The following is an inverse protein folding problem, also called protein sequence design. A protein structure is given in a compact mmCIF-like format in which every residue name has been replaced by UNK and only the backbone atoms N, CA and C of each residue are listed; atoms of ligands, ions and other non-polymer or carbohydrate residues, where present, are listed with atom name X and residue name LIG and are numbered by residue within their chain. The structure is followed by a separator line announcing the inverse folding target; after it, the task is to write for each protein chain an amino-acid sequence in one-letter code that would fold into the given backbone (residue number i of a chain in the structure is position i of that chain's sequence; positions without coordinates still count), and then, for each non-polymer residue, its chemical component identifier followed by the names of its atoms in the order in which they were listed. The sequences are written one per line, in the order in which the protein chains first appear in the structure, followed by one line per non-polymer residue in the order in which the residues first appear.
data_IF_325812811399
#
_entry.id   IF_325812811399
#
_cell.length_a   1.000
_cell.length_b   1.000
_cell.length_c   1.000
_cell.angle_alpha   90.00
_cell.angle_beta   90.00
_cell.angle_gamma   90.00
#
_symmetry.space_group_name_H-M   'P 1'
#
loop_
_entity.id
_entity.type
_entity.pdbx_description
1 polymer ?
#
# COMPACT_ATOMS: atom_id res chain seq x y z
N UNK A 1 59.96 24.94 -2.73
CA UNK A 1 60.81 23.62 -3.80
C UNK A 1 59.62 23.02 -3.85
N UNK A 2 59.20 22.69 -5.33
CA UNK A 2 57.44 21.92 -5.70
C UNK A 2 58.37 20.80 -5.93
N UNK A 3 57.23 19.61 -5.69
CA UNK A 3 57.05 18.91 -7.09
C UNK A 3 55.56 18.84 -6.74
N UNK A 4 54.87 18.60 -8.06
CA UNK A 4 54.75 18.22 -9.37
C UNK A 4 54.32 16.77 -9.23
N UNK A 5 52.78 16.82 -9.66
CA UNK A 5 52.18 15.54 -10.63
C UNK A 5 51.73 14.40 -10.05
N UNK A 6 50.41 14.23 -10.16
CA UNK A 6 49.48 14.29 -11.14
C UNK A 6 47.78 13.44 -10.90
N UNK A 7 46.99 13.75 -11.37
CA UNK A 7 45.66 13.49 -11.61
C UNK A 7 45.02 12.19 -10.89
N UNK A 8 43.35 12.49 -10.28
CA UNK A 8 42.03 12.56 -11.16
C UNK A 8 41.17 12.33 -10.04
N UNK A 9 40.49 13.55 -9.68
CA UNK A 9 38.77 13.24 -9.07
C UNK A 9 37.76 14.49 -9.69
N UNK A 10 36.89 14.20 -10.34
CA UNK A 10 36.20 15.47 -10.56
C UNK A 10 35.26 15.88 -9.08
N UNK A 11 35.09 16.96 -9.25
CA UNK A 11 34.02 17.34 -8.27
C UNK A 11 34.25 18.96 -8.19
N UNK A 12 33.06 19.23 -8.84
CA UNK A 12 32.29 21.02 -8.45
C UNK A 12 32.97 21.48 -7.53
N UNK A 13 33.58 22.65 -7.88
CA UNK A 13 33.78 23.97 -6.86
C UNK A 13 32.96 25.25 -7.54
N UNK A 14 32.22 25.77 -7.52
CA UNK A 14 32.35 26.90 -6.46
C UNK A 14 30.77 27.81 -6.71
N UNK A 15 30.17 27.93 -5.81
CA UNK A 15 30.21 29.17 -4.79
C UNK A 15 29.90 29.68 -3.59
N UNK A 16 31.10 29.53 -2.65
CA UNK A 16 31.23 30.31 -1.83
C UNK A 16 29.79 30.96 -0.64
N UNK A 17 28.25 30.75 -0.73
CA UNK A 17 27.48 31.12 0.24
C UNK A 17 26.86 30.37 0.89
N UNK A 18 27.20 28.99 0.66
CA UNK A 18 26.70 27.67 1.31
C UNK A 18 27.17 27.81 2.92
N UNK A 19 27.83 28.56 3.13
CA UNK A 19 28.79 28.35 4.35
C UNK A 19 27.91 29.13 5.83
N UNK A 20 26.80 29.50 6.05
CA UNK A 20 25.81 30.52 6.64
C UNK A 20 24.58 29.72 7.23
N UNK A 21 24.01 28.81 6.18
CA UNK A 21 22.84 28.26 6.37
C UNK A 21 22.32 26.58 6.41
N UNK A 22 23.45 26.25 7.28
CA UNK A 22 22.89 24.41 7.44
C UNK A 22 22.97 24.35 8.92
N UNK A 23 22.97 25.06 9.86
CA UNK A 23 22.68 24.18 11.49
C UNK A 23 21.93 24.41 12.26
N UNK A 24 21.23 25.88 12.26
CA UNK A 24 19.74 26.13 13.19
C UNK A 24 18.82 26.91 12.68
N UNK A 25 17.99 26.39 11.15
CA UNK A 25 16.76 26.77 10.80
C UNK A 25 16.10 25.65 10.83
N UNK A 26 15.32 25.45 12.36
CA UNK A 26 14.12 24.48 12.05
C UNK A 26 13.13 25.40 11.58
N UNK A 27 12.68 24.17 10.92
CA UNK A 27 11.47 24.41 9.61
C UNK A 27 10.21 25.36 10.68
N UNK A 28 10.25 24.65 11.58
CA UNK A 28 8.96 25.26 12.84
C UNK A 28 8.61 26.90 13.57
N UNK A 29 9.85 27.67 13.18
CA UNK A 29 9.88 29.17 13.55
C UNK A 29 9.98 30.07 12.56
N UNK A 30 9.21 29.76 11.27
CA UNK A 30 8.99 30.89 10.64
C UNK A 30 7.37 32.00 10.43
N UNK A 31 7.03 31.40 11.46
CA UNK A 31 5.83 32.49 11.54
C UNK A 31 5.67 33.62 11.13
N UNK A 32 5.37 34.30 10.60
CA UNK A 32 5.17 35.75 10.52
C UNK A 32 3.65 36.24 10.93
N UNK A 33 3.76 37.03 11.92
CA UNK A 33 2.58 37.53 12.26
C UNK A 33 2.07 38.87 11.28
N UNK A 34 0.89 38.66 11.10
CA UNK A 34 0.06 39.88 10.21
C UNK A 34 -1.30 40.13 10.53
N UNK A 35 -1.82 41.52 10.27
CA UNK A 35 -3.19 41.77 11.26
C UNK A 35 -4.62 41.43 10.54
N UNK A 36 -4.44 41.21 9.28
CA UNK A 36 -5.02 40.79 8.38
C UNK A 36 -5.58 40.27 6.84
N UNK A 37 -5.96 39.36 6.65
CA UNK A 37 -6.16 38.89 5.32
C UNK A 37 -5.39 39.81 4.16
N UNK A 38 -5.53 41.10 4.40
CA UNK A 38 -4.85 42.01 3.61
C UNK A 38 -3.51 41.97 4.18
N UNK A 39 -3.03 42.58 4.83
CA UNK A 39 -1.50 42.67 5.28
C UNK A 39 -0.70 41.09 4.72
N UNK A 40 -1.75 40.01 4.47
CA UNK A 40 -0.85 38.81 4.42
C UNK A 40 -0.64 39.01 2.41
N UNK A 41 -1.82 39.69 2.31
CA UNK A 41 -1.79 39.13 0.92
C UNK A 41 -1.27 40.44 0.06
N UNK A 42 -0.69 41.82 1.03
CA UNK A 42 0.52 42.51 0.52
C UNK A 42 1.51 42.31 0.56
N UNK A 43 1.94 40.88 1.40
CA UNK A 43 3.51 40.57 1.31
C UNK A 43 4.15 40.61 -0.31
N UNK A 44 5.02 41.65 -0.19
CA UNK A 44 5.72 41.30 -1.31
C UNK A 44 6.41 40.20 -1.70
N UNK A 45 6.84 39.69 -3.04
CA UNK A 45 7.40 38.92 -3.50
C UNK A 45 8.79 39.37 -4.55
N UNK A 46 9.65 38.58 -4.07
CA UNK A 46 11.13 39.40 -4.75
C UNK A 46 11.29 38.88 -5.91
N UNK A 47 11.78 39.68 -6.83
CA UNK A 47 11.55 39.75 -8.43
C UNK A 47 12.82 38.72 -8.81
N UNK A 48 13.92 38.01 -8.29
CA UNK A 48 14.52 37.09 -8.56
C UNK A 48 15.87 36.46 -7.99
N UNK A 49 16.41 35.56 -8.82
CA UNK A 49 16.96 34.23 -8.40
C UNK A 49 17.42 33.84 -6.94
N UNK A 50 17.14 34.23 -6.19
CA UNK A 50 17.32 33.75 -4.32
C UNK A 50 16.15 32.88 -3.98
N UNK A 51 14.91 32.73 -5.17
CA UNK A 51 13.76 31.70 -4.53
C UNK A 51 14.12 30.60 -4.25
N UNK A 52 15.20 30.35 -3.82
CA UNK A 52 14.95 28.85 -3.03
C UNK A 52 16.04 28.89 -1.65
N UNK A 53 16.19 30.47 -0.91
CA UNK A 53 16.26 30.38 0.35
C UNK A 53 15.67 30.12 0.88
N UNK A 54 15.69 29.33 1.41
CA UNK A 54 14.92 29.06 3.24
C UNK A 54 15.29 30.38 3.80
N UNK A 55 14.00 30.79 4.57
CA UNK A 55 13.62 31.66 5.53
C UNK A 55 15.08 32.74 5.44
N UNK A 56 15.69 34.17 4.98
CA UNK A 56 16.47 34.57 4.80
C UNK A 56 15.66 35.92 6.20
N UNK A 57 14.72 35.55 6.50
CA UNK A 57 13.65 37.05 7.78
C UNK A 57 13.59 38.32 6.80
N UNK A 58 13.61 38.28 5.36
CA UNK A 58 13.63 39.54 4.66
C UNK A 58 11.61 39.87 4.81
N UNK A 59 11.44 39.09 5.31
CA UNK A 59 9.65 39.25 5.18
C UNK A 59 8.44 39.11 3.74
N UNK A 60 9.74 38.90 2.91
CA UNK A 60 9.17 39.01 1.17
C UNK A 60 8.70 36.89 1.63
N UNK A 61 7.67 36.45 0.17
CA UNK A 61 7.25 35.51 0.26
C UNK A 61 7.98 34.33 0.08
N UNK A 62 8.12 33.40 0.32
CA UNK A 62 8.86 31.60 0.18
C UNK A 62 7.88 30.86 0.52
N UNK A 63 8.30 29.75 -0.43
CA UNK A 63 7.51 28.48 -0.56
C UNK A 63 7.50 28.25 0.84
N UNK A 64 6.16 27.60 1.52
CA UNK A 64 5.92 27.16 2.42
C UNK A 64 5.97 28.08 4.18
N UNK A 65 6.05 29.67 3.81
CA UNK A 65 6.10 30.04 4.82
C UNK A 65 4.81 30.11 5.19
N UNK A 66 4.90 30.05 6.82
CA UNK A 66 3.67 30.42 7.35
C UNK A 66 3.48 31.93 8.17
N UNK A 67 2.14 32.36 8.01
CA UNK A 67 1.58 33.60 8.21
C UNK A 67 0.54 33.20 9.55
N UNK A 68 0.85 33.87 10.69
CA UNK A 68 -0.42 33.75 11.63
C UNK A 68 -1.14 35.55 11.56
N UNK A 69 -2.50 34.99 11.14
CA UNK A 69 -3.26 36.31 11.64
C UNK A 69 -3.21 36.88 13.39
N UNK A 70 -3.78 37.95 13.75
CA UNK A 70 -3.70 38.32 14.97
C UNK A 70 -5.12 37.59 15.77
N UNK A 71 -5.85 37.15 14.69
CA UNK A 71 -7.12 36.36 15.16
C UNK A 71 -6.63 34.99 15.66
N UNK A 72 -5.22 34.61 15.32
CA UNK A 72 -4.57 33.43 15.66
C UNK A 72 -4.53 32.19 14.57
N UNK A 73 -5.27 32.42 13.46
CA UNK A 73 -5.76 31.81 12.32
C UNK A 73 -4.06 31.47 11.69
N UNK A 74 -4.07 30.67 11.11
CA UNK A 74 -2.50 30.17 10.44
C UNK A 74 -2.84 29.94 9.03
N UNK A 75 -2.07 30.42 7.78
CA UNK A 75 -1.72 30.24 6.57
C UNK A 75 -0.64 29.65 6.11
N UNK A 76 -0.73 28.62 5.42
CA UNK A 76 1.07 28.60 5.05
C UNK A 76 0.99 28.57 3.65
N UNK A 77 1.65 29.41 2.19
CA UNK A 77 1.82 29.53 1.38
C UNK A 77 2.24 27.96 0.44
N UNK A 78 1.35 27.28 0.03
CA UNK A 78 2.06 25.85 -0.92
C UNK A 78 1.26 26.14 -2.10
N UNK A 79 2.40 25.82 -2.58
CA UNK A 79 2.54 25.57 -4.39
C UNK A 79 3.26 24.22 -4.87
N UNK A 80 1.69 23.44 -5.02
CA UNK A 80 2.18 22.36 -5.91
C UNK A 80 3.19 22.29 -6.58
N UNK A 81 4.47 21.16 -6.81
CA UNK A 81 5.06 21.07 -7.89
C UNK A 81 6.45 22.09 -8.08
N UNK A 82 6.41 22.97 -7.23
CA UNK A 82 7.34 24.02 -7.39
C UNK A 82 8.82 24.20 -8.15
N UNK A 83 9.19 23.16 -8.17
CA UNK A 83 10.64 22.16 -8.08
C UNK A 83 10.51 22.03 -10.06
N UNK A 84 9.14 21.94 -10.55
CA UNK A 84 8.61 21.63 -11.98
C UNK A 84 8.37 22.91 -12.79
N UNK A 85 8.13 24.47 -12.13
CA UNK A 85 8.42 25.59 -12.58
C UNK A 85 9.82 25.70 -12.96
N UNK A 86 9.75 25.78 -14.39
CA UNK A 86 10.95 25.64 -15.26
C UNK A 86 11.74 27.43 -15.02
N UNK A 87 10.73 28.41 -15.31
CA UNK A 87 11.49 29.73 -15.54
C UNK A 87 11.14 30.32 -14.17
N UNK A 88 12.24 31.45 -14.08
CA UNK A 88 12.10 32.37 -13.06
C UNK A 88 10.69 32.91 -12.64
N UNK A 89 9.90 33.58 -14.12
CA UNK A 89 8.85 34.25 -14.01
C UNK A 89 7.67 33.54 -13.34
N UNK A 90 7.48 32.09 -13.95
CA UNK A 90 6.85 30.97 -13.52
C UNK A 90 6.63 31.19 -11.51
N UNK A 91 7.78 30.90 -11.29
CA UNK A 91 7.79 31.08 -9.77
C UNK A 91 7.53 32.09 -9.11
N UNK A 92 8.08 33.33 -9.74
CA UNK A 92 7.04 34.73 -8.83
C UNK A 92 5.77 34.86 -8.96
N UNK A 93 4.99 34.38 -10.36
CA UNK A 93 3.80 34.62 -10.77
C UNK A 93 3.14 33.46 -9.35
N UNK A 94 3.80 32.00 -9.01
CA UNK A 94 2.67 31.31 -8.04
C UNK A 94 3.06 31.54 -7.24
N UNK A 95 4.34 32.27 -6.66
CA UNK A 95 4.37 32.91 -5.27
C UNK A 95 2.85 34.43 -5.11
N UNK A 96 3.09 35.01 -5.69
CA UNK A 96 2.84 36.34 -6.39
C UNK A 96 0.74 35.54 -5.60
N UNK A 97 0.21 35.12 -6.63
CA UNK A 97 -0.74 34.24 -6.04
C UNK A 97 -1.18 33.71 -5.04
N UNK A 98 -2.39 34.73 -4.47
CA UNK A 98 -2.50 34.49 -3.12
C UNK A 98 -3.64 33.41 -2.99
N UNK A 99 -3.76 32.12 -3.82
CA UNK A 99 -4.79 31.47 -4.30
C UNK A 99 -3.97 30.18 -3.63
N UNK A 100 -2.75 30.80 -3.18
CA UNK A 100 -2.22 29.43 -2.89
C UNK A 100 -1.27 29.32 -1.74
N UNK A 101 -2.46 30.16 -0.81
CA UNK A 101 -2.40 30.30 0.89
C UNK A 101 -3.53 29.20 1.22
N UNK A 102 -2.84 28.58 1.45
CA UNK A 102 -3.70 26.86 2.44
C UNK A 102 -3.72 27.49 3.95
N UNK A 103 -4.98 27.26 4.68
CA UNK A 103 -5.22 27.26 5.74
C UNK A 103 -4.48 25.98 6.82
N UNK A 104 -3.85 26.59 7.89
CA UNK A 104 -2.56 25.64 8.36
C UNK A 104 -3.51 24.94 9.58
N UNK A 105 -4.77 23.87 9.39
CA UNK A 105 -5.04 23.21 10.09
C UNK A 105 -3.84 22.79 11.28
N UNK A 106 -3.55 22.94 12.40
CA UNK A 106 -2.97 22.68 13.31
C UNK A 106 -3.81 21.59 14.14
N UNK A 107 -3.22 20.61 14.12
CA UNK A 107 -3.99 18.86 14.49
C UNK A 107 -4.53 19.61 16.61
N UNK A 108 -5.67 19.86 16.19
CA UNK A 108 -6.35 19.24 17.68
C UNK A 108 -7.66 20.22 16.86
N UNK A 109 -8.62 19.27 16.40
CA UNK A 109 -10.20 19.47 15.98
C UNK A 109 -10.79 19.87 17.20
N UNK A 110 -10.68 19.49 18.36
CA UNK A 110 -11.23 20.25 19.49
C UNK A 110 -10.84 21.46 19.92
N UNK A 111 -9.58 21.88 19.37
CA UNK A 111 -9.94 23.20 19.47
C UNK A 111 -10.21 24.02 18.83
N UNK A 112 -10.85 24.03 17.45
CA UNK A 112 -11.20 24.22 15.85
C UNK A 112 -12.43 24.61 16.39
N UNK A 113 -13.42 23.92 16.70
CA UNK A 113 -14.92 23.65 17.65
C UNK A 113 -15.03 24.50 18.26
N UNK A 114 -14.18 24.77 19.85
CA UNK A 114 -13.73 25.35 20.39
C UNK A 114 -14.04 26.84 19.75
N UNK A 115 -13.19 27.53 18.95
CA UNK A 115 -13.60 28.91 18.24
C UNK A 115 -14.28 29.20 17.64
N UNK A 116 -14.94 28.00 17.01
CA UNK A 116 -16.16 27.97 15.92
C UNK A 116 -17.16 28.35 16.36
N UNK A 117 -17.31 27.85 17.98
CA UNK A 117 -18.16 27.96 19.14
C UNK A 117 -18.60 29.06 19.74
N UNK A 118 -17.15 29.32 19.71
CA UNK A 118 -16.92 31.10 21.08
C UNK A 118 -16.95 32.52 20.17
N UNK A 119 -16.85 32.15 18.88
CA UNK A 119 -16.66 33.35 17.61
C UNK A 119 -17.34 33.64 16.96
N UNK A 120 -18.54 33.31 16.62
CA UNK A 120 -19.83 33.38 15.33
C UNK A 120 -20.91 34.29 15.83
N UNK A 121 -21.00 35.47 15.36
CA UNK A 121 -22.14 36.28 15.82
C UNK A 121 -23.49 35.71 15.96
N UNK A 122 -24.47 35.76 16.72
CA UNK A 122 -25.56 35.66 16.66
C UNK A 122 -26.65 35.29 15.66
N UNK A 123 -26.29 35.74 14.43
CA UNK A 123 -27.15 35.61 13.39
C UNK A 123 -27.11 33.46 12.89
N UNK A 124 -25.87 33.22 13.18
CA UNK A 124 -25.36 31.57 12.55
C UNK A 124 -26.20 30.67 13.34
N UNK A 125 -26.66 30.89 14.21
CA UNK A 125 -27.73 30.13 15.27
C UNK A 125 -29.14 30.44 14.91
N UNK A 126 -29.58 31.77 14.69
CA UNK A 126 -30.33 31.95 13.76
C UNK A 126 -30.78 31.14 12.57
N UNK A 127 -29.65 31.56 11.90
CA UNK A 127 -30.01 30.68 10.19
C UNK A 127 -29.99 29.49 10.55
N UNK A 128 -29.19 28.65 11.13
CA UNK A 128 -29.66 27.01 11.32
C UNK A 128 -31.21 27.13 12.26
N UNK A 129 -31.51 27.55 12.96
CA UNK A 129 -32.63 27.49 13.22
C UNK A 129 -34.00 27.65 12.40
N UNK A 130 -33.71 28.72 11.26
CA UNK A 130 -34.67 29.29 10.07
C UNK A 130 -34.53 28.14 9.40
N UNK A 131 -33.31 27.90 8.92
CA UNK A 131 -33.18 26.59 8.23
C UNK A 131 -33.44 25.42 8.51
N UNK A 132 -33.64 25.08 9.68
CA UNK A 132 -34.30 23.95 10.23
C UNK A 132 -35.47 23.78 9.87
N UNK A 133 -36.26 24.57 10.22
CA UNK A 133 -37.35 24.68 10.22
C UNK A 133 -38.50 25.34 9.22
N UNK A 134 -37.56 25.76 7.98
CA UNK A 134 -37.93 25.74 6.55
C UNK A 134 -38.26 24.13 6.24
N UNK A 135 -36.85 23.19 6.32
CA UNK A 135 -37.03 22.10 6.23
C UNK A 135 -38.32 21.41 6.30
N UNK A 136 -38.92 21.81 8.12
CA UNK A 136 -39.76 21.02 8.25
C UNK A 136 -41.12 21.52 8.09
N UNK A 137 -41.30 22.68 7.36
CA UNK A 137 -42.50 22.95 6.76
C UNK A 137 -42.40 22.41 5.29
N UNK A 138 -41.18 22.38 4.79
CA UNK A 138 -41.41 21.53 3.21
C UNK A 138 -41.87 20.38 3.14
N UNK A 139 -41.19 19.33 4.57
CA UNK A 139 -41.49 18.19 4.60
C UNK A 139 -43.24 17.99 5.20
N UNK A 140 -43.51 19.06 6.18
CA UNK A 140 -45.21 18.86 6.13
C UNK A 140 -46.12 19.05 5.19
N UNK A 141 -45.75 19.98 3.99
CA UNK A 141 -46.10 20.43 2.89
C UNK A 141 -46.20 19.45 1.76
N UNK A 142 -45.13 18.42 1.72
CA UNK A 142 -45.26 17.49 0.65
C UNK A 142 -45.92 16.22 1.63
N UNK A 143 -46.29 16.32 2.33
CA UNK A 143 -46.97 14.92 3.18
C UNK A 143 -48.39 15.36 3.38
N UNK A 144 -49.52 14.57 2.37
CA UNK A 144 -51.07 15.02 2.47
C UNK A 144 -51.38 14.51 3.68
N UNK A 145 -51.13 13.97 5.17
CA UNK A 145 -51.77 13.39 6.27
C UNK A 145 -50.98 14.83 7.59
N UNK A 146 -50.34 15.66 7.49
CA UNK A 146 -50.13 16.80 8.20
C UNK A 146 -51.21 17.26 8.53
N UNK A 147 -51.36 16.83 10.26
CA UNK A 147 -52.52 17.75 11.21
C UNK A 147 -52.11 19.54 11.02
N UNK A 148 -53.23 20.27 10.27
CA UNK A 148 -52.94 21.55 9.82
C UNK A 148 -52.72 22.16 10.92
N UNK A 149 -53.13 22.15 12.08
CA UNK A 149 -52.34 23.03 13.41
C UNK A 149 -50.82 22.62 13.69
N UNK A 150 -50.11 21.57 13.74
CA UNK A 150 -48.94 21.71 13.31
C UNK A 150 -48.23 22.68 12.41
N UNK A 151 -49.05 22.96 10.96
CA UNK A 151 -48.06 24.23 10.02
C UNK A 151 -48.19 25.32 10.38
N UNK A 152 -49.60 25.64 11.13
CA UNK A 152 -50.00 26.92 11.56
C UNK A 152 -49.32 27.07 12.48
N UNK A 153 -48.61 26.40 13.83
CA UNK A 153 -47.97 26.92 14.79
C UNK A 153 -46.27 27.09 14.22
N UNK A 154 -45.79 26.20 13.06
CA UNK A 154 -44.84 26.48 13.04
C UNK A 154 -44.77 27.74 12.45
N UNK A 155 -45.46 28.39 10.90
CA UNK A 155 -45.96 29.55 10.50
C UNK A 155 -45.73 30.55 11.56
N UNK A 156 -46.89 30.54 12.61
CA UNK A 156 -46.66 31.49 13.27
C UNK A 156 -45.56 31.09 14.23
N UNK A 157 -44.77 30.64 14.27
CA UNK A 157 -43.21 30.50 14.89
C UNK A 157 -42.47 30.97 14.50
N UNK A 158 -42.28 31.18 13.07
CA UNK A 158 -41.33 31.67 12.03
C UNK A 158 -41.57 32.81 12.41
N UNK A 159 -42.94 33.26 12.01
CA UNK A 159 -43.56 34.82 12.14
C UNK A 159 -43.11 35.37 13.33
N UNK A 160 -42.72 34.71 14.56
CA UNK A 160 -42.64 35.65 15.70
C UNK A 160 -40.68 35.56 16.12
N UNK A 161 -39.97 34.84 14.76
CA UNK A 161 -38.69 35.20 15.00
C UNK A 161 -38.52 36.06 14.04
N UNK A 162 -39.51 36.67 12.99
CA UNK A 162 -39.11 37.59 11.93
C UNK A 162 -39.32 39.31 12.85
N UNK A 163 -40.73 38.61 13.87
CA UNK A 163 -41.05 40.11 14.31
C UNK A 163 -39.61 40.68 15.17
N UNK A 164 -38.71 39.79 15.90
CA UNK A 164 -37.61 40.06 16.65
C UNK A 164 -36.71 40.38 16.72
N UNK A 165 -36.46 40.98 14.86
CA UNK A 165 -35.09 41.24 13.64
C UNK A 165 -35.96 42.02 13.12
N UNK A 166 -36.26 43.10 13.02
CA UNK A 166 -37.04 44.23 12.13
C UNK A 166 -36.26 44.92 11.05
N UNK A 167 -34.63 44.90 11.26
CA UNK A 167 -34.16 45.55 10.18
C UNK A 167 -33.71 45.04 9.22
N UNK A 168 -33.89 45.76 8.10
CA UNK A 168 -33.16 45.64 6.47
C UNK A 168 -34.02 44.57 5.67
N UNK A 169 -34.99 43.74 5.99
CA UNK A 169 -35.72 42.95 4.88
C UNK A 169 -37.24 43.82 4.51
N UNK A 170 -37.50 44.52 3.66
CA UNK A 170 -38.94 44.65 2.90
C UNK A 170 -39.84 43.52 3.25
N UNK A 171 -40.03 42.99 4.23
CA UNK A 171 -41.09 41.93 4.86
C UNK A 171 -42.22 42.17 3.58
N UNK A 172 -42.65 43.05 3.16
CA UNK A 172 -43.79 43.21 2.03
C UNK A 172 -43.11 42.89 0.53
N UNK A 173 -41.89 43.26 0.40
CA UNK A 173 -41.31 42.64 -1.39
C UNK A 173 -40.60 41.01 -0.99
N UNK A 174 -40.99 40.09 0.50
CA UNK A 174 -40.76 38.89 0.44
C UNK A 174 -41.52 38.01 0.69
N UNK A 175 -43.04 39.05 0.71
CA UNK A 175 -44.29 38.54 0.88
C UNK A 175 -44.56 38.68 -0.32
N UNK A 176 -44.70 39.63 -1.46
CA UNK A 176 -44.79 39.37 -2.68
C UNK A 176 -44.31 38.67 -3.56
N UNK A 177 -42.96 37.88 -3.06
CA UNK A 177 -42.11 37.47 -3.78
C UNK A 177 -42.35 35.87 -3.78
N UNK A 178 -43.03 35.16 -2.44
CA UNK A 178 -43.39 34.04 -1.96
C UNK A 178 -44.61 33.90 -2.66
N UNK A 179 -45.95 35.36 -2.75
CA UNK A 179 -46.90 35.17 -3.13
C UNK A 179 -47.37 34.78 -4.47
N UNK A 180 -46.31 35.55 -5.40
CA UNK A 180 -45.64 34.97 -6.97
C UNK A 180 -45.19 33.96 -7.08
N UNK A 181 -44.81 33.18 -6.36
CA UNK A 181 -43.89 31.62 -6.41
C UNK A 181 -44.91 31.07 -6.32
N UNK A 182 -45.35 31.20 -4.78
CA UNK A 182 -46.77 30.63 -5.10
C UNK A 182 -48.06 30.12 -5.82
N UNK A 183 -48.35 30.91 -6.37
CA UNK A 183 -49.49 31.16 -7.10
C UNK A 183 -48.80 30.59 -8.93
N UNK A 184 -47.61 30.76 -8.76
CA UNK A 184 -46.51 29.94 -10.17
C UNK A 184 -46.78 28.38 -9.69
N UNK A 185 -46.67 28.15 -8.52
CA UNK A 185 -46.65 26.63 -8.30
C UNK A 185 -48.15 25.99 -8.38
N UNK A 186 -49.04 27.00 -8.03
CA UNK A 186 -50.41 26.26 -8.15
C UNK A 186 -50.99 26.71 -9.42
N UNK A 187 -50.41 27.32 -10.08
CA UNK A 187 -50.77 27.59 -11.46
C UNK A 187 -49.99 26.70 -12.81
N UNK A 188 -49.18 26.02 -12.49
CA UNK A 188 -48.59 24.48 -12.80
C UNK A 188 -49.77 23.37 -12.80
N UNK A 189 -49.82 22.89 -14.00
CA UNK A 189 -50.59 21.74 -13.86
C UNK A 189 -50.01 20.53 -13.30
N UNK A 190 -50.57 19.76 -12.77
CA UNK A 190 -50.09 18.43 -11.88
C UNK A 190 -49.00 18.08 -12.83
N UNK A 191 -48.24 18.20 -13.06
CA UNK A 191 -46.95 17.44 -14.69
C UNK A 191 -47.03 16.43 -14.31
N UNK A 192 -47.30 15.21 -14.94
CA UNK A 192 -47.02 13.54 -14.84
C UNK A 192 -45.74 13.51 -14.86
N UNK A 193 -45.21 13.17 -14.05
CA UNK A 193 -43.50 13.07 -13.55
C UNK A 193 -42.60 12.41 -14.52
N UNK A 194 -41.85 13.56 -14.83
CA UNK A 194 -41.08 13.64 -15.74
C UNK A 194 -39.46 13.90 -15.37
N UNK A 195 -38.82 13.18 -15.50
CA UNK A 195 -37.45 12.42 -15.13
C UNK A 195 -36.03 13.54 -14.79
N UNK A 196 -36.10 14.18 -13.45
CA UNK A 196 -34.88 15.31 -13.23
C UNK A 196 -33.75 14.95 -14.58
N UNK A 197 -33.50 15.43 -15.57
CA UNK A 197 -32.48 15.62 -15.96
C UNK A 197 -31.09 16.17 -15.70
N UNK A 198 -30.48 15.80 -14.11
CA UNK A 198 -28.93 16.31 -14.34
C UNK A 198 -28.33 16.47 -15.24
N UNK A 199 -27.87 17.91 -16.14
CA UNK A 199 -26.85 17.87 -17.04
C UNK A 199 -26.00 16.89 -17.06
N UNK A 200 -25.58 16.07 -17.91
CA UNK A 200 -24.75 14.98 -18.00
C UNK A 200 -22.85 15.50 -17.44
N UNK A 201 -23.12 14.20 -16.48
CA UNK A 201 -21.40 14.27 -15.80
C UNK A 201 -21.34 13.42 -17.12
N UNK A 202 -20.23 14.16 -18.14
CA UNK A 202 -19.44 13.60 -19.21
C UNK A 202 -18.35 12.11 -18.72
N UNK A 203 -17.68 12.77 -17.62
CA UNK A 203 -16.58 12.07 -17.29
C UNK A 203 -16.92 11.25 -16.14
N UNK A 204 -16.34 9.60 -16.83
CA UNK A 204 -16.77 8.17 -16.25
C UNK A 204 -15.71 8.20 -15.41
N UNK A 205 -16.64 8.31 -14.18
CA UNK A 205 -15.37 8.11 -12.97
C UNK A 205 -15.57 6.44 -12.67
N UNK A 206 -13.64 6.33 -12.67
CA UNK A 206 -13.10 5.60 -12.57
C UNK A 206 -13.78 4.26 -11.52
N UNK A 207 -14.82 3.02 -11.64
CA UNK A 207 -15.41 2.98 -10.80
C UNK A 207 -17.16 2.95 -11.01
N UNK A 208 -17.18 3.27 -11.58
CA UNK A 208 -18.49 3.95 -12.21
C UNK A 208 -19.11 3.47 -13.50
N UNK A 209 -18.42 2.65 -14.20
CA UNK A 209 -18.64 1.64 -15.61
C UNK A 209 -19.82 1.20 -15.89
N UNK A 210 -20.89 1.24 -16.17
CA UNK A 210 -22.55 0.61 -16.11
C UNK A 210 -23.22 0.84 -15.46
N UNK A 211 -23.33 1.98 -14.48
CA UNK A 211 -24.27 3.04 -14.34
C UNK A 211 -24.81 3.77 -14.89
N UNK A 212 -25.69 3.38 -15.54
CA UNK A 212 -26.52 4.22 -17.00
C UNK A 212 -27.86 4.71 -16.46
N UNK A 213 -28.65 4.58 -15.56
CA UNK A 213 -29.91 5.43 -15.34
C UNK A 213 -30.13 5.53 -13.86
N UNK A 214 -29.95 6.69 -13.22
CA UNK A 214 -30.82 6.93 -12.30
C UNK A 214 -32.62 6.96 -11.28
N UNK A 215 -32.67 5.93 -12.18
CA UNK A 215 -34.11 5.49 -12.31
C UNK A 215 -34.88 4.34 -11.68
N UNK A 216 -33.39 3.64 -11.34
CA UNK A 216 -33.93 2.28 -10.46
C UNK A 216 -32.95 2.35 -9.10
N UNK A 217 -33.73 2.45 -8.31
CA UNK A 217 -33.17 2.30 -6.70
C UNK A 217 -31.95 3.02 -6.53
N UNK A 218 -32.15 4.03 -5.71
CA UNK A 218 -31.13 4.86 -5.00
C UNK A 218 -30.48 4.38 -4.11
N UNK A 219 -30.91 3.03 -3.78
CA UNK A 219 -30.13 2.57 -2.16
C UNK A 219 -29.05 1.21 -3.08
N UNK A 220 -29.16 1.28 -4.04
CA UNK A 220 -27.50 0.45 -5.20
C UNK A 220 -27.14 1.59 -5.40
N UNK A 221 -27.02 3.00 -6.02
CA UNK A 221 -26.43 4.00 -5.84
C UNK A 221 -25.26 4.05 -4.62
N UNK A 222 -26.58 4.15 -3.52
CA UNK A 222 -25.73 5.15 -2.47
C UNK A 222 -24.71 3.69 -1.59
N UNK A 223 -25.19 2.20 -2.08
CA UNK A 223 -24.26 1.25 -1.25
C UNK A 223 -22.99 0.91 -2.28
N UNK A 224 -23.00 1.40 -3.58
CA UNK A 224 -22.11 1.80 -4.41
C UNK A 224 -21.12 2.59 -4.29
N UNK A 225 -21.60 3.52 -3.81
CA UNK A 225 -20.55 5.21 -3.23
C UNK A 225 -20.27 4.90 -1.82
N UNK A 226 -20.66 4.20 -1.47
CA UNK A 226 -20.37 4.54 0.19
C UNK A 226 -20.19 2.91 0.69
N UNK A 227 -19.84 2.31 0.23
CA UNK A 227 -19.42 0.65 0.53
C UNK A 227 -18.01 0.35 -0.42
N UNK A 228 -17.12 0.68 0.09
CA UNK A 228 -15.70 0.21 -0.70
C UNK A 228 -15.60 -1.70 -0.56
N UNK A 229 -15.56 -1.49 -1.47
CA UNK A 229 -15.49 -2.91 -2.76
C UNK A 229 -13.86 -3.77 -2.17
N UNK A 230 -13.83 -5.07 -1.38
CA UNK A 230 -12.50 -5.54 -1.64
C UNK A 230 -12.76 -6.68 -2.13
N UNK A 231 -11.32 -7.00 -2.74
CA UNK A 231 -11.14 -8.45 -3.62
C UNK A 231 -11.14 -9.63 -2.36
N UNK A 232 -11.38 -10.75 -3.25
CA UNK A 232 -11.28 -11.96 -2.72
C UNK A 232 -10.09 -11.87 -1.25
N UNK A 233 -10.14 -12.75 -0.53
CA UNK A 233 -8.65 -13.40 0.58
C UNK A 233 -8.64 -14.44 -0.33
N UNK A 234 -7.31 -15.31 -0.66
CA UNK A 234 -6.66 -15.91 -1.54
C UNK A 234 -5.42 -16.95 -0.07
N UNK A 235 -5.65 -18.29 -0.13
CA UNK A 235 -4.57 -18.75 0.39
C UNK A 235 -4.38 -20.21 -0.47
N UNK A 236 -3.22 -20.71 -0.64
CA UNK A 236 -2.54 -22.24 -1.18
C UNK A 236 -1.36 -22.47 -0.73
N UNK A 237 -1.53 -24.05 -0.41
CA UNK A 237 -0.26 -24.63 0.19
C UNK A 237 -0.46 -25.80 -1.05
N UNK A 238 1.53 -26.34 -1.30
CA UNK A 238 1.45 -27.39 -1.71
C UNK A 238 1.73 -28.65 -0.71
N UNK A 239 1.23 -29.93 -0.87
CA UNK A 239 2.19 -31.26 -0.19
C UNK A 239 3.47 -31.17 -0.91
N UNK A 240 4.15 -31.90 0.06
CA UNK A 240 5.73 -32.14 0.06
C UNK A 240 6.15 -30.94 -0.82
N UNK A 241 6.40 -29.65 -0.23
CA UNK A 241 6.67 -28.80 -1.15
C UNK A 241 8.48 -28.54 -1.14
N UNK A 242 9.12 -29.13 -0.45
CA UNK A 242 10.27 -29.55 -0.53
C UNK A 242 10.68 -30.70 -0.77
N UNK A 243 11.17 -31.28 -1.77
CA UNK A 243 11.86 -32.85 -2.00
C UNK A 243 13.28 -32.51 -2.70
N UNK A 244 13.41 -34.05 -2.71
CA UNK A 244 14.66 -34.36 -3.48
C UNK A 244 14.56 -34.12 -5.13
N UNK A 245 15.49 -34.05 -6.07
CA UNK A 245 15.91 -33.99 -7.34
C UNK A 245 15.14 -35.57 -7.23
N UNK A 246 14.45 -36.44 -8.57
CA UNK A 246 14.35 -37.38 -8.49
C UNK A 246 12.58 -37.95 -8.61
N UNK A 247 12.07 -36.98 -6.70
CA UNK A 247 10.87 -37.18 -6.41
C UNK A 247 10.21 -37.28 -7.48
N UNK A 248 8.60 -37.99 -7.62
CA UNK A 248 7.56 -37.56 -8.26
C UNK A 248 6.60 -36.12 -8.23
N UNK A 249 6.60 -36.16 -10.20
CA UNK A 249 6.22 -34.62 -9.99
C UNK A 249 5.00 -34.27 -9.50
N UNK A 250 4.07 -35.45 -9.06
CA UNK A 250 2.38 -35.06 -8.75
C UNK A 250 2.69 -34.30 -7.67
N UNK A 251 2.09 -33.20 -7.47
CA UNK A 251 1.55 -32.21 -6.67
C UNK A 251 0.01 -32.06 -5.95
N UNK A 252 -0.32 -32.05 -4.96
CA UNK A 252 -1.60 -32.00 -4.55
C UNK A 252 -1.67 -30.24 -3.44
N UNK A 253 -2.72 -29.89 -4.56
CA UNK A 253 -2.67 -28.28 -3.55
C UNK A 253 -3.95 -28.01 -3.26
N UNK A 254 -3.91 -27.75 -2.24
CA UNK A 254 -4.82 -27.07 -1.03
C UNK A 254 -4.75 -25.72 -1.07
N UNK A 255 -6.50 -25.43 -1.57
CA UNK A 255 -6.63 -24.03 -1.59
C UNK A 255 -7.85 -23.63 -1.16
N UNK A 256 -7.75 -22.18 -0.05
CA UNK A 256 -9.28 -21.57 0.03
C UNK A 256 -9.62 -20.55 -0.23
N UNK A 257 -10.23 -19.69 -0.33
CA UNK A 257 -10.73 -18.21 -0.92
C UNK A 257 -12.41 -18.02 0.25
N UNK A 258 -11.13 -16.40 0.86
CA UNK A 258 -12.72 -16.14 1.21
C UNK A 258 -13.05 -14.87 0.52
N UNK A 259 -14.25 -15.19 0.81
CA UNK A 259 -15.78 -13.56 0.29
C UNK A 259 -15.12 -12.57 1.14
N UNK A 260 -15.08 -10.87 0.70
CA UNK A 260 -15.12 -10.44 1.34
C UNK A 260 -16.10 -9.40 0.97
N UNK A 261 -16.40 -8.28 0.12
CA UNK A 261 -17.46 -7.82 0.01
C UNK A 261 -18.61 -8.35 -1.58
N UNK A 262 -18.09 -8.20 -2.66
CA UNK A 262 -18.87 -9.51 -3.41
C UNK A 262 -19.00 -10.69 -3.42
N UNK A 263 -19.70 -11.48 -4.13
CA UNK A 263 -19.96 -13.20 -4.50
C UNK A 263 -18.48 -12.97 -5.24
N UNK A 264 -17.83 -14.25 -4.79
CA UNK A 264 -16.65 -15.00 -5.67
C UNK A 264 -17.67 -15.50 -6.90
N UNK A 265 -17.13 -15.07 -8.47
CA UNK A 265 -17.31 -15.16 -9.68
C UNK A 265 -16.76 -16.24 -10.43
N UNK A 266 -15.37 -16.63 -9.68
CA UNK A 266 -14.22 -17.34 -10.49
C UNK A 266 -13.76 -17.68 -9.41
N UNK A 267 -12.83 -19.58 -9.36
CA UNK A 267 -11.67 -19.43 -8.79
C UNK A 267 -11.09 -20.45 -9.72
N UNK A 268 -9.69 -19.86 -9.75
CA UNK A 268 -8.63 -20.49 -10.54
C UNK A 268 -7.48 -21.51 -9.97
N UNK A 269 -7.25 -22.39 -10.16
CA UNK A 269 -5.48 -22.86 -9.51
C UNK A 269 -5.30 -23.66 -10.23
N UNK A 270 -4.41 -23.15 -10.27
CA UNK A 270 -2.92 -23.99 -11.13
C UNK A 270 -3.32 -23.94 -12.96
N UNK A 271 -4.08 -23.01 -13.32
CA UNK A 271 -4.83 -22.60 -14.24
C UNK A 271 -6.08 -23.49 -14.64
N UNK A 272 -6.55 -24.62 -13.81
CA UNK A 272 -7.45 -25.06 -13.67
C UNK A 272 -8.83 -24.27 -13.15
N UNK A 273 -9.82 -23.95 -13.55
CA UNK A 273 -11.27 -23.67 -13.33
C UNK A 273 -12.02 -23.96 -12.23
N UNK A 274 -12.56 -24.01 -10.75
CA UNK A 274 -12.63 -24.47 -10.06
C UNK A 274 -14.29 -24.41 -9.47
N UNK A 275 -15.35 -25.42 -10.04
CA UNK A 275 -16.08 -25.70 -9.76
C UNK A 275 -17.26 -26.21 -9.34
N UNK A 276 -18.22 -25.96 -8.49
CA UNK A 276 -19.68 -27.05 -7.67
C UNK A 276 -20.55 -27.48 -9.12
N UNK A 277 -21.11 -28.57 -8.76
CA UNK A 277 -22.13 -28.84 -9.82
C UNK A 277 -22.99 -28.14 -10.49
N UNK A 278 -23.80 -27.34 -9.61
CA UNK A 278 -24.34 -26.27 -10.32
C UNK A 278 -23.77 -25.37 -10.44
N UNK A 279 -22.46 -24.94 -10.82
CA UNK A 279 -21.06 -23.70 -12.03
C UNK A 279 -21.13 -23.04 -11.39
N UNK A 280 -21.29 -22.90 -9.84
CA UNK A 280 -20.93 -21.68 -8.48
C UNK A 280 -19.29 -22.18 -8.54
N UNK A 281 -18.13 -20.72 -8.49
CA UNK A 281 -17.39 -20.99 -8.03
C UNK A 281 -16.82 -21.96 -6.97
N UNK A 282 -15.92 -22.76 -6.54
CA UNK A 282 -15.81 -23.54 -5.43
C UNK A 282 -14.68 -22.91 -4.72
N UNK A 283 -15.07 -22.61 -3.62
CA UNK A 283 -14.15 -21.81 -2.40
C UNK A 283 -13.39 -22.50 -1.94
N UNK A 284 -13.34 -23.66 -1.52
CA UNK A 284 -12.36 -24.77 -0.79
C UNK A 284 -12.04 -25.96 -1.52
N UNK A 285 -10.60 -26.27 -1.57
CA UNK A 285 -10.58 -27.69 -1.99
C UNK A 285 -9.28 -27.85 -1.89
N UNK A 286 -9.20 -29.54 -2.92
CA UNK A 286 -7.85 -29.66 -3.35
C UNK A 286 -7.75 -29.78 -5.10
N UNK A 287 -6.68 -29.98 -5.55
CA UNK A 287 -6.47 -30.35 -7.29
C UNK A 287 -5.21 -30.64 -7.03
N UNK A 288 -5.13 -31.79 -7.81
CA UNK A 288 -4.26 -32.59 -8.39
C UNK A 288 -3.31 -31.59 -9.55
N UNK A 289 -1.86 -31.11 -9.60
CA UNK A 289 -1.26 -31.15 -10.45
C UNK A 289 0.27 -31.67 -10.98
N UNK A 290 0.65 -31.03 -11.87
CA UNK A 290 2.28 -31.93 -12.06
C UNK A 290 3.28 -30.62 -11.74
N UNK A 291 4.47 -30.92 -11.12
CA UNK A 291 5.68 -29.95 -12.06
C UNK A 291 6.22 -30.41 -13.49
N UNK A 292 7.21 -29.71 -13.81
CA UNK A 292 7.92 -30.42 -14.44
C UNK A 292 9.41 -30.92 -13.46
N UNK A 293 9.63 -32.19 -14.37
CA UNK A 293 10.90 -33.39 -13.60
C UNK A 293 12.02 -32.07 -13.39
N UNK A 294 12.19 -32.06 -11.83
CA UNK A 294 13.81 -32.05 -11.33
C UNK A 294 13.41 -29.90 -11.31
N UNK A 295 12.33 -29.55 -11.35
CA UNK A 295 12.68 -28.00 -11.97
C UNK A 295 11.56 -27.70 -10.80
N UNK A 296 11.99 -26.17 -10.50
CA UNK A 296 11.10 -25.66 -9.22
C UNK A 296 10.12 -24.98 -9.86
N UNK A 297 9.16 -25.31 -9.24
CA UNK A 297 7.12 -25.22 -9.98
C UNK A 297 6.87 -23.79 -9.11
N UNK A 298 5.94 -23.30 -9.41
CA UNK A 298 5.08 -22.15 -8.97
C UNK A 298 3.90 -22.17 -9.24
N UNK A 299 3.08 -22.73 -8.27
CA UNK A 299 1.26 -22.53 -8.75
C UNK A 299 0.63 -21.61 -8.15
N UNK A 300 -0.68 -20.89 -8.78
CA UNK A 300 -0.87 -19.84 -8.29
C UNK A 300 -2.51 -20.49 -8.06
N UNK A 301 -3.60 -19.56 -6.74
CA UNK A 301 -5.13 -19.02 -6.98
C UNK A 301 -5.19 -18.41 -7.32
N UNK A 302 -6.34 -17.64 -8.32
CA UNK A 302 -6.78 -16.35 -8.24
C UNK A 302 -7.88 -16.54 -8.28
N UNK A 303 -8.90 -15.73 -7.46
CA UNK A 303 -9.84 -15.55 -7.52
C UNK A 303 -10.47 -13.88 -7.79
N UNK A 304 -11.65 -14.28 -8.30
CA UNK A 304 -12.49 -12.62 -8.67
C UNK A 304 -13.51 -12.96 -8.23
N UNK A 305 -14.01 -11.64 -7.43
CA UNK A 305 -15.58 -11.30 -7.62
C UNK A 305 -16.73 -10.72 -9.10
N UNK A 306 -17.80 -10.52 -8.51
CA UNK A 306 -18.90 -10.16 -9.50
C UNK A 306 -18.51 -8.59 -9.68
N UNK A 307 -17.81 -8.10 -8.64
CA UNK A 307 -17.55 -6.88 -9.31
C UNK A 307 -15.98 -6.88 -9.94
N UNK A 308 -15.43 -7.81 -11.06
CA UNK A 308 -14.29 -8.09 -11.38
C UNK A 308 -12.79 -7.36 -10.37
N UNK A 309 -13.00 -7.78 -8.92
CA UNK A 309 -12.07 -7.64 -8.11
C UNK A 309 -11.24 -8.85 -7.68
N UNK A 310 -10.16 -8.81 -8.25
CA UNK A 310 -9.05 -10.27 -7.99
C UNK A 310 -8.13 -10.03 -7.11
N UNK A 311 -7.98 -10.98 -6.05
CA UNK A 311 -6.61 -11.73 -5.05
C UNK A 311 -6.08 -12.93 -6.12
N UNK A 312 -4.75 -12.88 -5.75
CA UNK A 312 -3.86 -13.94 -6.02
C UNK A 312 -2.95 -14.76 -5.04
N UNK A 313 -2.65 -15.63 -4.99
CA UNK A 313 -2.20 -16.40 -3.89
C UNK A 313 -0.64 -17.39 -4.72
N UNK A 314 0.27 -17.35 -4.40
CA UNK A 314 1.50 -18.65 -4.71
C UNK A 314 1.98 -19.41 -3.65
N UNK A 315 1.49 -21.18 -4.71
CA UNK A 315 3.20 -21.92 -3.12
C UNK A 315 4.20 -22.44 -4.39
N UNK A 316 5.48 -22.49 -3.93
CA UNK A 316 6.20 -23.28 -4.66
C UNK A 316 6.64 -24.69 -4.12
N UNK A 317 6.66 -25.53 -5.17
CA UNK A 317 7.13 -26.63 -5.28
C UNK A 317 9.04 -26.45 -5.67
N UNK A 318 9.78 -26.56 -4.68
CA UNK A 318 11.28 -26.73 -5.04
C UNK A 318 11.99 -28.50 -4.77
N UNK A 319 12.74 -28.45 -5.69
CA UNK A 319 13.55 -29.82 -5.97
C UNK A 319 14.97 -29.28 -5.55
N UNK A 320 15.64 -30.08 -4.65
CA UNK A 320 16.89 -30.09 -4.23
C UNK A 320 17.79 -31.24 -4.13
N UNK A 321 19.05 -30.97 -4.17
CA UNK A 321 20.29 -32.02 -4.20
C UNK A 321 20.08 -32.42 -2.43
N UNK A 322 20.08 -33.54 -2.30
CA UNK A 322 21.16 -34.05 -0.64
C UNK A 322 21.90 -33.45 -0.62
N UNK A 323 22.53 -33.31 1.03
CA UNK A 323 24.12 -33.02 1.46
C UNK A 323 24.34 -34.33 2.52
N UNK A 324 25.25 -34.65 2.83
CA UNK A 324 25.54 -36.06 3.20
C UNK A 324 27.03 -35.58 4.38
N UNK A 325 26.87 -36.25 5.39
CA UNK A 325 27.88 -36.58 6.03
C UNK A 325 27.73 -37.33 7.05
N UNK A 326 29.17 -38.00 7.49
CA UNK A 326 28.96 -39.19 8.47
C UNK A 326 30.44 -39.78 8.53
N UNK A 327 30.07 -40.77 8.95
CA UNK A 327 31.60 -41.90 8.42
C UNK A 327 31.40 -42.81 8.01
N UNK A 328 32.80 -43.38 7.35
CA UNK A 328 32.63 -44.67 6.70
C UNK A 328 34.29 -45.76 6.68
N UNK A 329 33.64 -46.71 6.59
CA UNK A 329 35.06 -47.73 7.15
C UNK A 329 35.74 -48.04 6.27
N UNK A 330 35.05 -47.92 5.04
CA UNK A 330 35.90 -48.61 3.96
C UNK A 330 36.53 -46.99 3.44
N UNK A 331 37.70 -46.69 2.27
CA UNK A 331 38.14 -45.68 2.08
C UNK A 331 37.19 -45.26 0.93
N UNK A 332 36.72 -44.22 0.99
CA UNK A 332 36.11 -43.51 -0.50
C UNK A 332 37.25 -43.84 -1.55
N UNK A 333 38.20 -43.43 -1.91
CA UNK A 333 38.73 -43.57 -2.63
C UNK A 333 38.75 -44.76 -3.58
N UNK A 334 38.76 -45.95 -2.69
CA UNK A 334 38.64 -47.60 -3.01
C UNK A 334 37.24 -48.08 -3.59
N UNK A 335 36.09 -47.29 -3.52
CA UNK A 335 34.82 -47.83 -3.57
C UNK A 335 34.62 -47.30 -4.92
N UNK A 336 33.87 -48.21 -5.62
CA UNK A 336 33.14 -47.72 -6.97
C UNK A 336 32.17 -46.86 -7.09
N UNK A 337 31.22 -45.86 -7.69
CA UNK A 337 30.03 -45.23 -7.72
C UNK A 337 29.20 -46.00 -7.34
N UNK A 338 28.92 -47.13 -7.37
CA UNK A 338 27.38 -47.80 -7.16
C UNK A 338 27.94 -47.77 -5.77
N UNK A 339 28.70 -48.23 -5.22
CA UNK A 339 28.84 -48.73 -3.47
C UNK A 339 28.50 -47.34 -3.07
N UNK A 340 29.22 -46.61 -3.07
CA UNK A 340 29.52 -45.04 -3.04
C UNK A 340 28.05 -44.16 -2.85
N UNK A 341 27.77 -44.22 -4.01
CA UNK A 341 26.41 -44.06 -3.73
C UNK A 341 25.26 -44.55 -2.85
N UNK A 342 25.29 -46.18 -2.47
CA UNK A 342 25.43 -46.99 -1.28
C UNK A 342 25.27 -46.50 0.01
N UNK A 343 26.40 -46.59 0.22
CA UNK A 343 26.87 -45.71 1.49
C UNK A 343 26.10 -44.19 2.18
N UNK A 344 26.44 -43.36 1.03
CA UNK A 344 25.92 -41.78 1.73
C UNK A 344 24.52 -42.38 1.70
N UNK A 345 23.44 -43.23 0.85
CA UNK A 345 22.24 -43.15 1.04
C UNK A 345 21.93 -43.77 2.62
N UNK A 346 22.96 -44.69 3.50
CA UNK A 346 22.76 -45.21 4.35
C UNK A 346 23.42 -44.50 5.80
N UNK A 347 23.63 -43.34 5.15
CA UNK A 347 24.04 -42.79 6.38
C UNK A 347 23.27 -41.95 6.98
N UNK A 348 22.93 -41.79 8.55
CA UNK A 348 22.28 -40.47 8.94
C UNK A 348 22.70 -39.58 9.13
N UNK A 349 23.78 -39.11 8.54
CA UNK A 349 23.83 -37.49 8.42
C UNK A 349 23.29 -37.18 7.35
N UNK A 350 22.20 -36.79 6.55
CA UNK A 350 22.02 -36.03 5.42
C UNK A 350 20.42 -35.40 5.84
N UNK A 351 20.67 -34.34 4.44
CA UNK A 351 19.59 -33.81 4.70
C UNK A 351 19.11 -32.81 2.83
N UNK A 352 18.04 -32.40 2.90
CA UNK A 352 18.14 -31.08 1.61
C UNK A 352 19.31 -29.94 1.75
N UNK A 353 19.44 -29.92 0.54
CA UNK A 353 20.38 -28.72 0.51
C UNK A 353 19.23 -27.34 0.44
N UNK A 354 19.48 -26.45 1.81
CA UNK A 354 19.34 -25.04 1.59
C UNK A 354 20.72 -24.07 1.37
N UNK A 355 21.79 -24.61 1.57
CA UNK A 355 23.47 -24.04 1.22
C UNK A 355 24.06 -25.13 0.91
N UNK A 356 25.73 -24.57 0.70
CA UNK A 356 26.57 -25.20 1.04
C UNK A 356 27.35 -25.37 2.41
N UNK A 357 27.19 -24.13 3.15
CA UNK A 357 27.84 -23.95 4.65
C UNK A 357 27.15 -24.90 5.51
N UNK A 358 28.10 -25.30 6.31
CA UNK A 358 27.56 -26.41 7.81
C UNK A 358 28.43 -26.33 8.17
N UNK A 359 28.00 -26.88 9.80
CA UNK A 359 28.75 -27.25 10.87
C UNK A 359 28.23 -28.00 11.23
N UNK A 360 28.78 -29.50 11.92
CA UNK A 360 28.04 -30.68 12.39
C UNK A 360 29.14 -31.20 13.46
N UNK A 361 28.45 -32.02 14.10
CA UNK A 361 29.24 -32.56 14.83
C UNK A 361 29.30 -33.99 14.90
N UNK A 362 29.91 -34.90 14.77
CA UNK A 362 30.41 -36.13 14.01
C UNK A 362 31.32 -37.08 14.78
N UNK A 363 30.50 -38.13 15.34
CA UNK A 363 31.09 -39.05 16.12
C UNK A 363 31.62 -40.45 15.34
N UNK A 364 32.92 -40.58 15.48
CA UNK A 364 33.71 -41.53 14.64
C UNK A 364 34.24 -42.60 14.94
N UNK A 365 34.14 -43.87 14.81
CA UNK A 365 35.22 -45.31 15.29
C UNK A 365 35.70 -45.78 14.93
N UNK A 366 37.01 -44.96 14.56
CA UNK A 366 37.66 -45.67 13.38
C UNK A 366 37.31 -45.08 11.97
N UNK A 367 36.77 -44.95 11.50
CA UNK A 367 35.93 -44.14 10.13
C UNK A 367 36.89 -43.12 9.82
N UNK A 368 36.61 -42.64 8.02
CA UNK A 368 36.75 -41.57 7.48
C UNK A 368 35.66 -40.71 7.50
N UNK A 369 35.88 -39.61 8.20
CA UNK A 369 35.08 -38.52 8.15
C UNK A 369 35.09 -37.90 6.44
N UNK A 370 33.42 -37.90 6.56
CA UNK A 370 32.54 -37.90 4.53
C UNK A 370 31.75 -36.95 4.47
N UNK A 371 31.82 -36.34 3.94
CA UNK A 371 31.11 -34.52 3.24
C UNK A 371 30.78 -35.24 1.69
N UNK A 372 29.28 -35.24 1.39
CA UNK A 372 29.06 -35.19 -0.22
C UNK A 372 27.89 -34.01 -0.48
N UNK A 373 27.77 -33.48 -1.13
CA UNK A 373 27.17 -32.39 -1.85
C UNK A 373 27.25 -32.70 -3.79
N UNK A 374 26.34 -31.48 -4.26
CA UNK A 374 26.21 -31.73 -5.36
C UNK A 374 27.29 -31.34 -6.20
N UNK A 375 28.24 -31.71 -7.31
CA UNK A 375 29.38 -31.40 -7.39
C UNK A 375 29.41 -30.02 -8.03
N UNK A 376 28.16 -29.49 -8.59
CA UNK A 376 28.28 -27.76 -9.19
C UNK A 376 28.56 -27.07 -7.65
N UNK A 377 28.24 -27.53 -6.70
CA UNK A 377 29.12 -26.59 -5.49
C UNK A 377 30.68 -26.10 -5.10
N UNK A 378 31.04 -26.65 -5.92
CA UNK A 378 32.34 -26.56 -6.16
C UNK A 378 33.26 -27.48 -4.26
N UNK A 379 34.30 -27.32 -4.27
CA UNK A 379 35.23 -27.75 -2.89
C UNK A 379 34.74 -27.38 -1.86
N UNK A 380 35.31 -27.98 -0.57
CA UNK A 380 34.62 -27.36 0.26
C UNK A 380 35.88 -27.00 0.89
N UNK A 381 35.56 -25.72 2.13
CA UNK A 381 36.87 -25.21 2.83
C UNK A 381 36.18 -25.61 4.39
N UNK A 382 37.55 -26.42 4.87
CA UNK A 382 37.48 -27.32 6.25
C UNK A 382 37.68 -26.83 7.16
N UNK A 383 37.02 -26.82 8.45
CA UNK A 383 37.36 -26.31 10.31
C UNK A 383 37.18 -27.34 10.56
N UNK A 384 38.32 -28.21 11.28
CA UNK A 384 37.94 -29.03 12.49
C UNK A 384 38.07 -28.25 13.82
N UNK A 385 37.13 -28.61 15.00
CA UNK A 385 37.06 -27.90 16.10
C UNK A 385 37.31 -26.28 15.90
N UNK A 386 37.11 -25.79 14.72
CA UNK A 386 37.21 -24.08 14.90
C UNK A 386 38.89 -23.87 14.26
N UNK A 387 39.50 -24.76 13.86
CA UNK A 387 40.90 -24.67 12.97
C UNK A 387 40.68 -25.28 11.39
N UNK A 388 41.64 -24.33 10.71
CA UNK A 388 41.26 -24.59 9.17
C UNK A 388 42.16 -25.62 8.86
N UNK A 389 41.27 -26.41 8.33
CA UNK A 389 41.71 -28.02 8.11
C UNK A 389 41.85 -28.68 6.40
N UNK A 390 42.80 -28.49 5.48
CA UNK A 390 43.26 -28.80 4.40
C UNK A 390 43.52 -30.50 4.11
N UNK A 391 44.06 -31.16 5.19
CA UNK A 391 43.50 -32.88 4.77
C UNK A 391 42.72 -33.35 4.08
N UNK A 392 41.60 -32.99 3.84
CA UNK A 392 40.49 -33.68 2.74
C UNK A 392 41.08 -33.78 1.75
N UNK A 393 40.69 -34.93 1.31
CA UNK A 393 40.88 -35.13 -0.29
C UNK A 393 39.58 -35.79 -0.82
N UNK A 394 39.30 -35.51 -2.05
CA UNK A 394 37.95 -35.23 -2.57
C UNK A 394 38.19 -35.85 -3.95
N UNK A 395 37.13 -36.71 -4.77
CA UNK A 395 36.99 -36.95 -5.79
C UNK A 395 35.21 -36.42 -6.65
N UNK A 396 34.62 -36.18 -7.56
CA UNK A 396 33.93 -36.13 -8.00
C UNK A 396 33.27 -37.53 -8.70
N UNK A 397 32.03 -37.88 -8.54
CA UNK A 397 31.50 -39.46 -9.04
C UNK A 397 29.91 -39.61 -9.41
N UNK A 398 29.70 -39.95 -10.08
CA UNK A 398 27.61 -39.84 -10.61
C UNK A 398 27.09 -40.62 -9.47
N UNK A 399 26.32 -39.75 -8.79
CA UNK A 399 25.46 -40.26 -7.18
C UNK A 399 24.34 -40.75 -8.02
N UNK A 400 23.81 -41.25 -7.80
CA UNK A 400 22.19 -41.98 -8.03
C UNK A 400 21.55 -42.13 -6.76
N UNK A 401 20.32 -41.36 -6.44
CA UNK A 401 19.40 -41.37 -5.43
C UNK A 401 18.56 -42.20 -5.00
N UNK A 402 17.61 -42.39 -3.96
CA UNK A 402 16.53 -43.41 -3.20
C UNK A 402 15.62 -43.41 -4.76
N UNK A 403 15.73 -42.29 -5.20
CA UNK A 403 14.34 -42.18 -6.77
C UNK A 403 15.20 -42.33 -7.73
N UNK A 404 16.46 -42.99 -8.05
CA UNK A 404 16.70 -43.43 -9.24
C UNK A 404 17.07 -42.20 -10.30
N UNK A 405 17.26 -40.90 -9.61
CA UNK A 405 18.18 -39.40 -10.42
C UNK A 405 19.63 -39.85 -9.83
N UNK A 406 20.35 -39.20 -11.34
CA UNK A 406 21.75 -39.23 -11.23
C UNK A 406 22.49 -37.98 -11.02
N UNK A 407 23.24 -37.89 -10.56
CA UNK A 407 23.71 -36.41 -10.98
C UNK A 407 25.26 -36.22 -9.99
N UNK A 408 26.12 -35.74 -10.31
CA UNK A 408 27.51 -35.43 -10.37
C UNK A 408 27.43 -35.03 -8.92
N UNK A 409 28.14 -35.84 -7.67
CA UNK A 409 28.55 -35.23 -6.45
C UNK A 409 30.42 -35.11 -6.11
N UNK A 410 30.17 -34.25 -5.49
CA UNK A 410 31.58 -34.10 -4.88
C UNK A 410 31.62 -35.30 -3.30
N UNK A 411 32.52 -36.09 -3.43
CA UNK A 411 32.71 -36.26 -2.08
C UNK A 411 34.13 -36.15 -1.55
N UNK A 412 34.02 -35.49 -0.48
CA UNK A 412 35.67 -35.34 -0.18
C UNK A 412 35.72 -35.97 1.32
N UNK A 413 36.55 -36.77 2.04
CA UNK A 413 36.99 -37.17 3.35
C UNK A 413 38.18 -37.30 3.84
N UNK A 414 38.62 -37.14 4.87
CA UNK A 414 39.87 -36.99 5.74
C UNK A 414 40.35 -38.47 6.09
N UNK A 415 41.36 -38.46 6.89
CA UNK A 415 42.10 -39.35 7.11
C UNK A 415 41.08 -40.43 8.41
N UNK A 416 41.21 -41.93 8.47
CA UNK A 416 40.23 -42.38 9.74
C UNK A 416 41.03 -41.93 11.25
N UNK A 417 39.87 -41.55 11.44
CA UNK A 417 39.74 -41.02 12.88
C UNK A 417 38.71 -41.71 14.48
N UNK A 418 39.53 -41.41 15.57
CA UNK A 418 37.94 -42.40 16.67
C UNK A 418 38.16 -41.05 17.50
N UNK A 419 36.89 -40.32 17.82
CA UNK A 419 36.50 -39.66 18.74
C UNK A 419 35.11 -38.51 17.88
N UNK A 420 34.96 -37.61 18.85
CA UNK A 420 33.85 -36.55 18.51
C UNK A 420 34.34 -35.26 18.03
N UNK A 421 33.97 -34.81 16.58
CA UNK A 421 34.87 -33.67 16.00
C UNK A 421 33.42 -32.72 15.69
N UNK A 422 33.85 -31.38 15.70
CA UNK A 422 32.68 -29.97 15.29
C UNK A 422 33.77 -30.23 13.82
N UNK A 423 32.72 -30.70 12.64
CA UNK A 423 33.60 -30.03 11.18
C UNK A 423 32.77 -28.90 10.81
N UNK A 424 33.25 -28.02 10.35
CA UNK A 424 32.41 -27.07 9.41
C UNK A 424 33.10 -26.78 8.08
N UNK A 425 32.29 -27.34 6.94
CA UNK A 425 32.16 -26.95 5.75
C UNK A 425 31.75 -24.93 5.02
N UNK A 426 32.94 -24.69 4.65
CA UNK A 426 32.20 -23.23 4.06
C UNK A 426 32.07 -23.30 2.60
#
# INVERSE_FOLDING_TARGET
MHPLGTTVLDAVTTASDNGKNSTWAQQSTWDKPVRDLSERDALKVAPDRALNAYGNGSGLRTVNMTVTLLSGVRYQLRIPNFGLLVTAADKVNALADNANWVLVQDGDPAAAVAILRDGVPAIGDTLKKLHLRLATAEALIGNEAGDGNTLVDTIRELLAVFEQYPEGVNMQMLLNDIEDRLAALEAQPAGDGGPFTVAGITEQIAGFAGVSDFTGNNEQFWNKLLVKSYAPTTSLSADNPLRQKGASTAVTLNYSVGRRTNTVASVVVAGQAQLNPDGSAKLAGTVGANTAPNTNTDFSVTATDAGNLSSSSTTSVRYTSKRFWGGFGTDPATMSNIELSAALRALAGQELEASRQQTRSTTLGNQYPVFAWVATAGNGSYTVNGLPNNAFQGRTFPFTNSDGFTEDYRIEWGSKDTGTFTIGVN
#
